data_IF_019244031603
#
_entry.id   IF_019244031603
#
_cell.length_a   1.000
_cell.length_b   1.000
_cell.length_c   1.000
_cell.angle_alpha   90.00
_cell.angle_beta   90.00
_cell.angle_gamma   90.00
#
_symmetry.space_group_name_H-M   'P 1'
#
loop_
_entity.id
_entity.type
_entity.pdbx_description
1 polymer ?
#
# COMPACT_ATOMS: atom_id res chain seq x y z
N UNK A 1 22.67 -5.42 -5.79
CA UNK A 1 21.55 -4.31 -6.87
C UNK A 1 20.57 -3.76 -5.68
N UNK A 2 20.49 -2.63 -5.35
CA UNK A 2 19.08 -2.08 -4.96
C UNK A 2 18.02 -1.92 -5.47
N UNK A 3 16.99 -2.52 -5.20
CA UNK A 3 15.50 -2.87 -6.03
C UNK A 3 14.78 -1.41 -6.14
N UNK A 4 14.97 -1.14 -7.20
CA UNK A 4 14.01 0.04 -7.72
C UNK A 4 12.99 -0.08 -7.98
N UNK A 5 11.85 0.25 -6.73
CA UNK A 5 10.42 0.02 -7.12
C UNK A 5 10.29 1.45 -7.75
N UNK A 6 9.52 1.33 -8.64
CA UNK A 6 8.90 2.34 -10.18
C UNK A 6 8.54 3.65 -9.72
N UNK A 7 8.11 3.54 -8.28
CA UNK A 7 7.90 5.29 -7.93
C UNK A 7 8.82 6.08 -7.59
N UNK A 8 10.29 5.66 -7.16
CA UNK A 8 11.13 6.28 -6.59
C UNK A 8 12.41 6.83 -8.09
N UNK A 9 12.16 6.20 -9.30
CA UNK A 9 12.34 6.48 -10.40
C UNK A 9 12.49 8.05 -11.31
N UNK A 10 11.74 8.79 -10.57
CA UNK A 10 11.35 9.90 -10.65
C UNK A 10 12.13 11.18 -9.84
N UNK A 11 13.33 10.68 -9.56
CA UNK A 11 13.50 11.84 -8.38
C UNK A 11 15.13 11.90 -8.70
N UNK A 12 15.90 12.56 -9.32
CA UNK A 12 17.07 12.73 -9.41
C UNK A 12 17.52 14.26 -10.26
N UNK A 13 17.82 15.57 -10.40
CA UNK A 13 18.31 16.31 -10.72
C UNK A 13 19.02 17.27 -9.38
N UNK A 14 20.32 17.60 -9.55
CA UNK A 14 21.20 18.26 -8.64
C UNK A 14 20.78 19.65 -8.69
N UNK A 15 21.34 19.99 -7.19
CA UNK A 15 21.72 21.73 -6.67
C UNK A 15 21.70 22.57 -7.65
N UNK A 16 21.11 23.72 -6.93
CA UNK A 16 22.14 25.06 -7.10
C UNK A 16 21.59 25.70 -6.10
N UNK A 17 23.05 25.92 -4.98
CA UNK A 17 22.65 26.76 -3.90
C UNK A 17 22.29 27.96 -3.78
N UNK A 18 21.59 28.35 -2.59
CA UNK A 18 21.23 29.71 -2.38
C UNK A 18 21.07 30.44 -0.67
N UNK A 19 21.53 31.15 -0.29
CA UNK A 19 21.94 31.38 0.94
C UNK A 19 21.30 32.03 2.09
N UNK A 20 21.40 31.53 3.31
CA UNK A 20 21.29 31.44 4.60
C UNK A 20 20.29 32.80 5.45
N UNK A 21 19.31 32.95 5.12
CA UNK A 21 18.58 34.26 6.35
C UNK A 21 18.28 33.47 7.69
N UNK A 22 18.83 33.81 8.87
CA UNK A 22 18.48 33.09 9.97
C UNK A 22 17.54 34.33 10.91
N UNK A 23 16.32 33.75 10.74
CA UNK A 23 15.00 34.17 11.84
C UNK A 23 14.60 33.44 12.88
N UNK A 24 14.77 33.40 13.73
CA UNK A 24 14.30 32.96 15.01
C UNK A 24 13.30 32.49 15.13
N UNK A 25 12.40 31.70 15.01
CA UNK A 25 11.07 32.48 15.90
C UNK A 25 10.29 31.01 15.20
N UNK A 26 10.07 30.11 15.94
CA UNK A 26 9.15 29.13 15.93
C UNK A 26 10.16 27.37 16.44
N UNK A 27 9.61 26.81 17.78
CA UNK A 27 9.65 25.72 17.92
C UNK A 27 8.93 24.95 16.93
N UNK A 28 9.68 24.10 16.29
CA UNK A 28 9.10 23.16 15.76
C UNK A 28 7.83 22.14 16.48
N UNK A 29 7.27 21.83 16.41
CA UNK A 29 6.54 20.89 16.56
C UNK A 29 7.24 19.58 16.44
N UNK A 30 7.44 18.46 17.55
CA UNK A 30 8.41 17.80 17.76
C UNK A 30 7.38 16.66 17.08
N UNK A 31 7.65 15.64 16.21
CA UNK A 31 6.73 14.57 15.43
C UNK A 31 7.11 14.11 16.70
N UNK A 32 6.04 12.98 17.13
CA UNK A 32 6.44 12.36 18.26
C UNK A 32 6.32 10.83 17.69
N UNK A 33 7.12 10.17 17.96
CA UNK A 33 7.67 8.47 17.94
C UNK A 33 7.18 8.13 18.99
N UNK A 34 6.11 6.96 18.30
CA UNK A 34 5.51 5.92 19.36
C UNK A 34 5.83 4.33 18.95
N UNK A 35 6.13 3.64 19.92
CA UNK A 35 6.66 2.26 19.69
C UNK A 35 5.29 1.48 19.74
N UNK A 36 4.90 0.41 19.09
CA UNK A 36 3.44 0.11 18.79
C UNK A 36 3.70 -1.55 20.08
N UNK A 37 2.64 -2.01 20.80
CA UNK A 37 2.48 -3.04 21.09
C UNK A 37 3.30 -4.37 20.60
N UNK A 38 2.97 -4.69 19.35
CA UNK A 38 3.82 -5.41 17.92
C UNK A 38 5.34 -4.62 17.63
N UNK A 39 6.23 -5.07 17.71
CA UNK A 39 7.44 -4.45 17.88
C UNK A 39 8.16 -4.88 16.23
N UNK A 40 6.80 -4.69 15.38
CA UNK A 40 7.61 -4.66 13.86
C UNK A 40 7.03 -3.24 13.49
N UNK A 41 6.44 -2.54 14.33
CA UNK A 41 5.53 -1.13 13.76
C UNK A 41 6.40 0.20 14.95
N UNK A 42 6.57 1.06 14.36
CA UNK A 42 6.74 2.69 15.09
C UNK A 42 6.35 3.67 14.23
N UNK A 43 5.08 4.16 15.15
CA UNK A 43 4.45 5.42 14.21
C UNK A 43 4.98 6.45 14.67
N UNK A 44 5.08 7.35 13.48
CA UNK A 44 5.65 9.08 13.87
C UNK A 44 4.11 10.04 13.50
N UNK A 45 4.07 10.90 14.59
CA UNK A 45 3.16 11.67 13.99
C UNK A 45 3.45 12.98 14.74
N UNK A 46 3.11 14.02 13.86
CA UNK A 46 2.46 15.63 14.86
C UNK A 46 1.58 15.07 15.72
N UNK A 47 1.80 15.98 16.91
CA UNK A 47 0.84 16.05 18.25
C UNK A 47 -0.58 16.34 17.72
N UNK A 48 -1.30 15.00 17.79
CA UNK A 48 -2.89 15.25 17.53
C UNK A 48 -3.38 13.86 17.03
N UNK A 49 -2.48 13.07 16.01
CA UNK A 49 -3.47 11.67 15.53
C UNK A 49 -3.11 10.38 16.85
N UNK A 50 -3.94 9.94 16.51
CA UNK A 50 -3.67 8.92 17.87
C UNK A 50 -3.08 7.51 17.39
N UNK A 51 -1.62 7.69 17.24
CA UNK A 51 -0.38 6.83 17.27
C UNK A 51 -1.51 5.39 17.76
N UNK A 52 -1.67 5.27 18.83
CA UNK A 52 -2.02 4.25 19.49
C UNK A 52 -3.49 3.45 18.19
N UNK A 53 -4.15 4.09 17.59
CA UNK A 53 -4.99 3.82 17.22
C UNK A 53 -4.75 3.10 15.75
N UNK A 54 -3.36 3.59 15.14
CA UNK A 54 -2.64 3.27 13.88
C UNK A 54 -1.96 2.34 14.33
N UNK A 55 -0.90 2.10 15.77
CA UNK A 55 -0.87 0.69 16.10
C UNK A 55 -1.35 -0.33 15.76
N UNK A 56 -2.97 -0.29 16.13
CA UNK A 56 -4.09 -0.93 16.30
C UNK A 56 -3.56 -1.81 14.96
N UNK A 57 -4.06 -1.04 13.73
CA UNK A 57 -4.27 -1.26 12.53
C UNK A 57 -4.01 -1.63 12.34
N UNK A 58 -1.98 -1.34 12.19
CA UNK A 58 -1.21 -2.03 11.72
C UNK A 58 -1.20 -3.13 12.34
N UNK A 59 -1.44 -4.01 13.61
CA UNK A 59 -1.06 -4.99 14.13
C UNK A 59 -2.24 -5.98 13.17
N UNK A 60 -3.66 -5.40 13.21
CA UNK A 60 -4.65 -5.99 12.88
C UNK A 60 -4.78 -6.44 11.13
N UNK A 61 -3.85 -5.43 10.29
CA UNK A 61 -3.47 -5.58 9.46
C UNK A 61 -2.44 -6.36 8.91
N UNK A 62 -1.52 -6.68 9.79
CA UNK A 62 -0.24 -7.64 9.76
C UNK A 62 -0.88 -9.11 10.36
N UNK A 63 -1.58 -9.26 10.96
CA UNK A 63 -2.51 -10.56 10.94
C UNK A 63 -3.28 -10.96 10.14
N UNK A 64 -4.01 -10.16 9.24
CA UNK A 64 -4.54 -10.58 8.05
C UNK A 64 -3.91 -10.97 6.84
N UNK A 65 -2.75 -10.09 7.04
CA UNK A 65 -1.51 -10.36 6.05
C UNK A 65 -0.80 -12.07 6.16
N UNK A 66 -0.85 -12.01 7.22
CA UNK A 66 -0.03 -13.69 7.57
C UNK A 66 -1.26 -14.16 7.51
N UNK A 67 -2.57 -14.37 7.80
CA UNK A 67 -3.69 -15.10 7.48
C UNK A 67 -3.94 -15.65 5.86
N UNK A 68 -3.54 -14.97 4.94
CA UNK A 68 -3.47 -14.92 3.39
C UNK A 68 -2.15 -15.27 2.73
N UNK A 69 -0.65 -15.64 3.81
CA UNK A 69 0.14 -15.69 3.30
C UNK A 69 1.33 -15.14 2.87
N UNK A 70 1.10 -13.51 3.44
CA UNK A 70 1.73 -12.71 2.89
C UNK A 70 2.33 -12.04 4.38
N UNK A 71 3.09 -12.80 5.12
CA UNK A 71 4.09 -12.63 6.32
C UNK A 71 4.31 -10.92 6.16
N UNK A 72 4.63 -10.62 7.16
CA UNK A 72 5.74 -9.76 7.45
C UNK A 72 7.06 -9.71 8.10
N UNK A 73 8.29 -9.44 8.03
CA UNK A 73 8.98 -10.17 8.51
C UNK A 73 9.41 -9.73 9.40
N UNK A 74 9.76 -10.65 10.52
CA UNK A 74 9.15 -10.29 12.51
C UNK A 74 10.96 -9.52 12.85
N UNK A 75 11.92 -9.54 11.98
CA UNK A 75 13.18 -9.15 12.20
C UNK A 75 13.08 -7.78 11.83
N UNK A 76 12.32 -6.68 10.89
CA UNK A 76 12.17 -5.48 10.30
C UNK A 76 11.50 -4.62 10.86
N UNK A 77 11.58 -3.47 11.11
CA UNK A 77 11.08 -2.57 11.78
C UNK A 77 10.49 -1.41 11.15
N UNK A 78 9.51 -1.77 10.27
CA UNK A 78 8.84 -0.64 9.62
C UNK A 78 8.15 0.58 10.18
N UNK A 79 8.63 1.76 9.59
CA UNK A 79 8.27 3.00 10.31
C UNK A 79 6.77 3.63 9.44
N UNK A 80 6.25 3.85 10.21
CA UNK A 80 5.04 4.46 9.70
C UNK A 80 5.07 6.01 9.79
N UNK A 81 4.86 6.74 9.19
CA UNK A 81 4.70 8.36 9.34
C UNK A 81 3.55 9.00 8.50
N UNK A 82 2.41 9.30 9.60
CA UNK A 82 1.48 10.13 9.21
C UNK A 82 1.89 11.45 9.09
N UNK A 83 1.41 11.47 7.59
CA UNK A 83 1.19 13.05 6.92
C UNK A 83 0.30 13.78 7.06
N UNK A 84 0.72 15.25 7.07
CA UNK A 84 -0.79 15.98 7.21
C UNK A 84 -0.76 16.33 5.70
N UNK A 85 0.41 16.55 4.54
CA UNK A 85 -0.10 17.07 3.48
C UNK A 85 0.98 15.26 2.76
N UNK A 86 0.52 14.93 1.55
CA UNK A 86 1.30 13.77 0.82
C UNK A 86 1.59 14.66 -0.69
N UNK A 87 2.84 14.63 -1.05
CA UNK A 87 2.91 14.81 -2.01
C UNK A 87 2.68 13.77 -3.37
N UNK A 88 1.50 14.57 -4.32
CA UNK A 88 0.77 13.97 -5.25
C UNK A 88 -0.27 13.20 -5.00
N UNK A 89 -1.44 12.64 -5.66
CA UNK A 89 -2.59 12.09 -5.33
C UNK A 89 -2.35 10.67 -4.89
N UNK A 90 -1.22 10.34 -3.79
CA UNK A 90 -0.71 8.93 -3.49
C UNK A 90 -1.45 9.17 -1.97
N UNK A 91 -2.05 8.22 -1.90
CA UNK A 91 -2.86 7.82 -1.15
C UNK A 91 -1.92 7.13 0.65
N UNK A 92 -1.11 6.48 0.31
CA UNK A 92 -0.11 5.69 0.49
C UNK A 92 1.24 5.20 -0.08
N UNK A 93 2.81 5.36 0.33
CA UNK A 93 3.63 5.14 -0.30
C UNK A 93 4.80 4.51 1.02
N UNK A 94 5.05 3.07 0.72
CA UNK A 94 5.99 2.28 0.70
C UNK A 94 7.54 2.79 -0.01
N UNK A 95 8.24 3.13 0.97
CA UNK A 95 9.87 2.90 0.47
C UNK A 95 10.53 1.94 0.24
N UNK A 96 10.68 1.07 -0.46
CA UNK A 96 11.11 -0.24 -0.85
C UNK A 96 12.51 -0.34 0.05
N UNK A 97 12.90 -1.00 0.49
CA UNK A 97 14.45 -1.24 1.18
C UNK A 97 14.42 -0.24 2.25
N UNK A 98 14.04 0.41 2.71
CA UNK A 98 13.90 1.99 3.47
C UNK A 98 12.88 1.63 4.95
N UNK A 99 12.08 0.28 5.18
CA UNK A 99 10.86 -0.01 6.01
C UNK A 99 10.11 1.23 6.80
N UNK A 100 9.76 2.27 5.38
CA UNK A 100 9.13 3.42 5.64
C UNK A 100 7.77 3.28 5.28
N UNK A 101 6.73 3.50 5.47
CA UNK A 101 5.32 3.76 5.13
C UNK A 101 5.37 5.65 5.53
N UNK A 102 4.58 6.19 4.39
CA UNK A 102 4.13 7.76 4.34
C UNK A 102 2.85 7.20 3.39
N UNK A 103 2.13 7.70 4.90
CA UNK A 103 0.35 7.70 4.33
C UNK A 103 -0.25 9.10 5.37
N UNK A 104 -1.17 9.76 4.54
CA UNK A 104 -2.09 10.74 5.28
C UNK A 104 -2.20 10.64 6.16
N UNK A 105 -2.32 11.06 6.92
CA UNK A 105 -3.29 11.43 8.49
C UNK A 105 -5.13 10.80 7.71
N UNK A 106 -5.41 9.81 8.96
CA UNK A 106 -7.30 9.75 8.52
C UNK A 106 -8.19 10.82 7.98
N UNK A 107 -7.92 12.13 8.11
CA UNK A 107 -8.68 13.23 7.99
C UNK A 107 -7.78 13.75 6.66
N UNK A 108 -6.69 13.95 6.46
CA UNK A 108 -6.01 14.26 5.37
C UNK A 108 -6.24 13.42 3.95
N UNK A 109 -6.44 12.05 4.36
CA UNK A 109 -7.13 10.76 3.47
C UNK A 109 -7.67 10.80 2.81
N UNK A 110 -9.10 11.21 3.65
CA UNK A 110 -10.57 11.27 3.17
C UNK A 110 -10.65 12.67 2.39
N UNK A 111 -9.86 13.85 2.51
CA UNK A 111 -9.84 14.69 1.86
C UNK A 111 -9.09 14.64 0.50
N UNK A 112 -8.33 13.26 0.63
CA UNK A 112 -7.20 13.48 -0.56
C UNK A 112 -7.98 12.76 -1.75
N UNK A 113 -9.02 11.47 -1.29
CA UNK A 113 -9.90 10.14 -2.12
C UNK A 113 -10.90 10.80 -2.81
N UNK A 114 -10.47 10.61 -3.86
CA UNK A 114 -11.38 11.26 -5.27
C UNK A 114 -12.56 10.61 -5.11
N UNK A 115 -13.73 11.51 -5.68
CA UNK A 115 -15.00 11.38 -5.16
C UNK A 115 -16.12 10.39 -6.41
N UNK A 116 -15.12 9.86 -7.50
CA UNK A 116 -15.30 9.07 -8.10
C UNK A 116 -14.22 7.31 -8.26
N UNK A 117 -13.32 7.63 -7.23
CA UNK A 117 -12.94 6.41 -7.12
C UNK A 117 -14.26 5.03 -6.45
N UNK A 118 -13.46 4.04 -7.10
CA UNK A 118 -14.10 2.20 -6.92
C UNK A 118 -14.45 1.93 -5.39
N UNK A 119 -13.91 2.69 -4.49
CA UNK A 119 -13.74 2.70 -3.01
C UNK A 119 -14.16 3.97 -2.55
N UNK A 120 -14.84 4.58 -3.11
CA UNK A 120 -15.53 6.32 -2.88
C UNK A 120 -17.09 5.73 -2.16
N UNK A 121 -17.45 5.10 -1.88
CA UNK A 121 -18.57 4.32 -0.73
C UNK A 121 -17.50 3.98 0.57
N UNK A 122 -16.52 3.46 0.66
CA UNK A 122 -16.04 3.08 1.86
C UNK A 122 -16.17 4.06 3.10
N UNK A 123 -16.53 3.65 4.16
CA UNK A 123 -16.02 4.52 5.39
C UNK A 123 -14.61 4.97 5.86
N UNK A 124 -14.38 6.31 6.09
CA UNK A 124 -12.77 6.79 6.33
C UNK A 124 -12.20 5.74 6.82
N UNK A 125 -12.78 4.98 8.10
CA UNK A 125 -11.72 4.06 9.01
C UNK A 125 -11.27 2.85 8.17
N UNK A 126 -12.47 1.98 7.73
CA UNK A 126 -12.17 0.78 6.80
C UNK A 126 -11.53 1.37 5.89
N UNK A 127 -11.80 2.86 4.71
CA UNK A 127 -10.88 2.80 3.88
C UNK A 127 -9.17 2.63 3.80
N UNK A 128 -9.18 3.90 5.32
CA UNK A 128 -7.80 3.87 5.94
C UNK A 128 -6.73 2.92 6.23
N UNK A 129 -7.75 2.31 7.21
CA UNK A 129 -7.25 0.25 7.27
C UNK A 129 -6.69 -0.54 5.76
N UNK A 130 -7.55 0.26 4.63
CA UNK A 130 -7.45 -0.86 3.44
C UNK A 130 -5.84 -0.04 2.78
N UNK A 131 -5.79 0.92 3.32
CA UNK A 131 -4.91 2.11 2.51
C UNK A 131 -3.67 0.85 3.53
N UNK A 132 -3.44 1.04 4.71
CA UNK A 132 -2.09 0.67 5.18
C UNK A 132 -2.51 -0.64 5.22
N UNK A 133 -2.95 -0.99 4.79
CA UNK A 133 -2.69 -3.39 4.44
C UNK A 133 -2.16 -3.61 3.10
N UNK A 134 -2.19 -1.84 2.26
CA UNK A 134 -2.07 -2.27 0.96
C UNK A 134 -0.23 -1.70 1.02
N UNK A 135 0.15 -0.82 1.78
CA UNK A 135 1.25 -0.32 2.07
C UNK A 135 1.87 -1.74 2.52
N UNK A 136 1.87 -2.32 3.72
CA UNK A 136 1.87 -3.22 4.40
C UNK A 136 1.90 -4.59 3.91
N UNK A 137 1.40 -4.76 2.68
CA UNK A 137 1.28 -6.14 1.86
C UNK A 137 2.70 -5.45 1.05
N UNK A 138 3.25 -4.29 0.13
CA UNK A 138 4.22 -3.93 -0.63
C UNK A 138 5.10 -4.24 0.52
N UNK A 139 5.48 -3.90 1.65
CA UNK A 139 6.43 -4.16 2.78
C UNK A 139 6.83 -5.93 3.08
N UNK A 140 5.83 -6.33 3.33
CA UNK A 140 6.11 -8.22 3.33
C UNK A 140 6.26 -8.08 1.84
N UNK A 141 6.15 -7.80 0.57
CA UNK A 141 6.47 -8.39 -0.76
C UNK A 141 7.62 -7.91 -1.27
N UNK A 142 8.85 -6.58 -0.36
CA UNK A 142 9.88 -6.08 -0.62
C UNK A 142 10.75 -7.27 -0.37
N UNK A 143 10.85 -8.41 0.74
CA UNK A 143 11.46 -9.14 1.05
C UNK A 143 11.83 -10.57 -0.02
N UNK A 144 10.93 -10.33 -0.99
CA UNK A 144 10.74 -11.45 -1.72
C UNK A 144 11.74 -11.30 -3.26
N UNK A 145 12.43 -12.30 -3.91
CA UNK A 145 13.41 -12.63 -4.91
C UNK A 145 12.31 -11.88 -5.99
N UNK A 146 13.03 -10.68 -7.01
CA UNK A 146 11.88 -10.11 -8.28
C UNK A 146 13.05 -10.87 -9.21
N UNK A 147 12.73 -11.86 -10.20
CA UNK A 147 13.66 -12.62 -11.08
C UNK A 147 13.94 -11.38 -12.27
N UNK A 148 13.01 -10.39 -12.26
CA UNK A 148 12.94 -9.66 -13.95
C UNK A 148 13.24 -7.97 -13.24
N UNK A 149 13.69 -7.30 -13.97
CA UNK A 149 13.77 -5.42 -13.51
C UNK A 149 12.58 -5.23 -12.81
N UNK A 150 11.30 -5.22 -12.47
CA UNK A 150 10.64 -4.75 -11.78
C UNK A 150 9.66 -6.36 -11.39
N UNK A 151 9.06 -6.39 -10.59
CA UNK A 151 7.99 -7.16 -10.26
C UNK A 151 6.68 -5.97 -10.24
N UNK A 152 6.18 -5.67 -10.23
CA UNK A 152 5.38 -4.70 -9.77
C UNK A 152 4.21 -4.91 -10.14
N UNK A 153 3.83 -5.57 -10.99
CA UNK A 153 2.22 -6.35 -11.12
C UNK A 153 2.06 -7.35 -9.90
N UNK A 154 3.29 -8.18 -9.79
CA UNK A 154 2.69 -8.93 -8.72
C UNK A 154 2.43 -8.38 -7.03
N UNK A 155 3.94 -6.88 -6.93
CA UNK A 155 3.25 -6.76 -5.65
C UNK A 155 1.91 -5.80 -5.66
N UNK A 156 1.73 -5.18 -6.68
CA UNK A 156 0.25 -4.62 -6.71
C UNK A 156 -0.76 -5.34 -6.97
N UNK A 157 -0.68 -6.57 -7.15
CA UNK A 157 -2.03 -7.16 -7.64
C UNK A 157 -2.19 -7.68 -5.67
N UNK A 158 -0.86 -8.31 -5.46
CA UNK A 158 -1.10 -8.69 -3.74
C UNK A 158 -1.79 -7.63 -2.99
N UNK A 159 -1.14 -6.43 -3.06
CA UNK A 159 -1.10 -5.09 -2.34
C UNK A 159 -3.21 -4.64 -2.29
N UNK A 160 -3.08 -4.68 -3.68
CA UNK A 160 -5.06 -4.08 -4.07
C UNK A 160 -5.74 -5.52 -3.37
N UNK A 161 -5.41 -6.79 -3.73
CA UNK A 161 -6.31 -8.16 -3.62
C UNK A 161 -6.23 -8.16 -1.58
N UNK A 162 -4.90 -7.98 -1.32
CA UNK A 162 -4.99 -7.30 0.58
C UNK A 162 -6.01 -6.76 1.08
N UNK A 163 -5.54 -5.53 0.27
CA UNK A 163 -7.03 -4.15 0.27
C UNK A 163 -8.23 -4.37 0.63
N UNK A 164 -8.53 -4.98 -0.72
CA UNK A 164 -10.18 -5.34 -0.76
C UNK A 164 -10.47 -6.03 0.47
N UNK A 165 -9.85 -7.09 0.74
CA UNK A 165 -9.91 -8.43 1.85
C UNK A 165 -9.94 -8.09 2.98
N UNK A 166 -9.35 -6.46 3.21
CA UNK A 166 -9.43 -5.89 4.59
C UNK A 166 -10.68 -5.35 5.26
N UNK A 167 -11.28 -5.12 3.78
CA UNK A 167 -12.34 -3.99 3.93
C UNK A 167 -13.46 -5.27 4.84
N UNK A 168 -14.39 -4.30 5.58
CA UNK A 168 -16.52 -4.77 6.36
C UNK A 168 -16.98 -5.65 4.59
N UNK A 169 -17.59 -6.85 4.89
CA UNK A 169 -18.16 -7.59 4.01
C UNK A 169 -18.96 -6.93 3.47
N UNK A 170 -19.87 -5.53 4.06
CA UNK A 170 -20.81 -5.08 2.90
C UNK A 170 -19.91 -4.06 2.43
N UNK A 171 -18.85 -3.55 2.59
CA UNK A 171 -18.40 -2.71 1.78
C UNK A 171 -17.64 -3.47 0.10
N UNK A 172 -17.21 -4.70 0.34
CA UNK A 172 -16.94 -5.63 -0.29
C UNK A 172 -17.94 -5.56 -1.43
N UNK A 173 -19.10 -6.32 -0.59
CA UNK A 173 -20.75 -6.68 -1.59
C UNK A 173 -20.94 -5.31 -2.21
N UNK A 174 -20.83 -4.05 -1.66
CA UNK A 174 -21.44 -3.22 -2.88
C UNK A 174 -20.22 -2.89 -3.61
N UNK A 175 -18.80 -2.80 -3.12
CA UNK A 175 -18.18 -2.59 -4.71
C UNK A 175 -18.28 -3.58 -5.75
N UNK A 176 -18.47 -5.20 -5.54
CA UNK A 176 -18.81 -6.04 -6.31
C UNK A 176 -19.61 -5.91 -7.25
N UNK A 177 -20.99 -5.43 -7.14
CA UNK A 177 -22.23 -4.89 -7.11
C UNK A 177 -21.81 -3.79 -8.48
N UNK A 178 -20.99 -2.92 -8.67
CA UNK A 178 -20.53 -2.37 -9.93
C UNK A 178 -19.49 -3.44 -10.76
N UNK A 179 -19.50 -4.61 -10.59
CA UNK A 179 -18.45 -5.51 -11.15
C UNK A 179 -19.07 -6.09 -11.87
N UNK A 180 -18.21 -7.27 -13.21
CA UNK A 180 -18.51 -7.87 -14.16
C UNK A 180 -18.32 -9.66 -13.15
N UNK A 181 -18.28 -9.66 -12.37
CA UNK A 181 -17.90 -10.87 -11.12
C UNK A 181 -17.64 -12.09 -11.75
N UNK A 182 -18.91 -12.20 -13.12
CA UNK A 182 -18.41 -13.57 -13.91
C UNK A 182 -17.74 -13.45 -15.07
N UNK A 183 -17.34 -12.10 -15.04
CA UNK A 183 -16.26 -12.21 -16.45
C UNK A 183 -14.88 -13.05 -16.10
N UNK A 184 -14.12 -13.76 -16.97
CA UNK A 184 -12.91 -14.29 -16.97
C UNK A 184 -12.22 -13.38 -17.53
N UNK A 185 -11.10 -12.55 -15.94
CA UNK A 185 -9.74 -11.92 -16.01
C UNK A 185 -9.12 -12.80 -16.78
N UNK A 186 -8.20 -12.66 -17.66
CA UNK A 186 -6.91 -13.29 -18.14
C UNK A 186 -5.77 -13.00 -16.91
N UNK A 187 -4.45 -13.59 -17.11
CA UNK A 187 -3.42 -12.63 -16.40
C UNK A 187 -3.14 -11.51 -16.74
N UNK A 188 -2.81 -11.35 -18.23
CA UNK A 188 -2.26 -10.48 -18.66
C UNK A 188 -3.40 -9.25 -19.42
N UNK A 189 -4.39 -9.18 -18.53
CA UNK A 189 -4.91 -8.23 -18.38
C UNK A 189 -4.67 -7.34 -17.23
N UNK A 190 -3.74 -8.31 -16.15
CA UNK A 190 -2.77 -7.38 -15.36
C UNK A 190 -1.87 -7.06 -15.36
N UNK A 191 -1.66 -5.89 -16.05
CA UNK A 191 -0.23 -5.28 -16.43
C UNK A 191 0.16 -3.86 -16.07
N UNK A 192 1.31 -3.57 -16.32
CA UNK A 192 1.75 -2.26 -15.78
C UNK A 192 1.11 -0.97 -16.33
N UNK A 193 0.66 -1.31 -17.80
CA UNK A 193 0.21 -0.15 -18.27
C UNK A 193 -1.12 0.23 -18.17
N UNK A 194 -2.02 -1.29 -17.13
CA UNK A 194 -3.52 -0.86 -16.93
C UNK A 194 -3.57 -0.01 -15.77
N UNK A 195 -2.48 -0.52 -14.67
CA UNK A 195 -1.73 0.05 -13.43
C UNK A 195 -1.80 1.68 -13.69
N UNK A 196 -0.83 2.06 -14.45
CA UNK A 196 -0.36 3.18 -15.01
C UNK A 196 -1.86 4.37 -15.38
N UNK A 197 -2.10 3.43 -15.66
CA UNK A 197 -3.24 4.28 -16.43
C UNK A 197 -4.55 4.47 -15.54
N UNK A 198 -4.93 3.29 -15.03
CA UNK A 198 -5.82 3.61 -14.15
C UNK A 198 -5.96 2.78 -12.86
N UNK A 199 -5.31 3.02 -11.81
CA UNK A 199 -5.44 2.18 -10.85
C UNK A 199 -6.30 1.24 -10.06
N UNK A 200 -7.82 2.02 -9.91
CA UNK A 200 -8.86 1.41 -10.07
C UNK A 200 -9.38 0.21 -10.96
N UNK A 201 -9.18 0.44 -12.05
CA UNK A 201 -9.53 -0.64 -13.12
C UNK A 201 -8.53 -1.56 -12.46
N UNK A 202 -6.75 -1.55 -12.39
CA UNK A 202 -6.14 -2.50 -11.87
C UNK A 202 -6.93 -3.60 -10.65
N UNK A 203 -7.39 -2.95 -9.82
CA UNK A 203 -7.63 -2.99 -8.34
C UNK A 203 -9.08 -3.96 -8.82
N UNK A 204 -10.23 -3.52 -9.66
CA UNK A 204 -11.01 -4.16 -9.77
C UNK A 204 -10.83 -5.44 -10.41
N UNK A 205 -9.57 -5.72 -11.31
CA UNK A 205 -9.39 -6.66 -12.27
C UNK A 205 -8.58 -7.65 -11.73
N UNK A 206 -7.90 -7.17 -10.42
CA UNK A 206 -7.08 -7.80 -9.50
C UNK A 206 -7.96 -8.83 -8.73
N UNK A 207 -9.32 -8.16 -8.16
CA UNK A 207 -10.28 -8.58 -7.46
C UNK A 207 -10.95 -9.59 -7.80
N UNK A 208 -11.96 -9.61 -9.39
CA UNK A 208 -12.45 -9.97 -10.01
C UNK A 208 -11.67 -11.36 -10.11
N UNK A 209 -10.26 -11.11 -10.61
CA UNK A 209 -9.02 -12.10 -11.05
C UNK A 209 -8.88 -13.31 -9.71
N UNK A 210 -8.64 -12.59 -8.58
CA UNK A 210 -8.62 -13.79 -7.51
C UNK A 210 -9.58 -14.05 -7.16
N UNK A 211 -11.07 -13.85 -7.86
CA UNK A 211 -12.51 -14.66 -7.26
C UNK A 211 -12.86 -15.88 -8.21
N UNK A 212 -11.42 -15.98 -9.35
CA UNK A 212 -11.98 -16.91 -9.93
C UNK A 212 -11.10 -18.44 -9.25
N UNK A 213 -10.50 -17.61 -8.09
CA UNK A 213 -9.56 -19.23 -7.00
C UNK A 213 -10.33 -19.84 -6.61
N UNK A 214 -10.69 -21.31 -6.38
CA UNK A 214 -11.11 -21.54 -5.39
C UNK A 214 -10.54 -22.06 -3.89
N UNK A 215 -9.43 -21.32 -3.90
CA UNK A 215 -8.54 -20.58 -2.62
C UNK A 215 -7.72 -19.63 -2.86
N UNK A 216 -8.40 -18.42 -2.98
CA UNK A 216 -7.83 -16.93 -2.89
C UNK A 216 -6.73 -16.78 -2.31
N UNK A 217 -6.39 -17.09 -0.82
CA UNK A 217 -5.36 -16.79 0.11
C UNK A 217 -4.19 -18.12 -0.72
N UNK A 218 -4.21 -19.03 -0.79
CA UNK A 218 -3.07 -20.12 -1.41
C UNK A 218 -2.26 -19.13 -2.64
N UNK A 219 -3.37 -19.06 -3.49
CA UNK A 219 -3.27 -18.20 -4.90
C UNK A 219 -2.36 -16.95 -4.54
N UNK A 220 -2.78 -15.98 -3.39
CA UNK A 220 -1.97 -14.96 -2.89
C UNK A 220 -0.56 -15.36 -3.05
N UNK A 221 -0.42 -16.76 -1.61
CA UNK A 221 0.87 -17.08 -1.24
C UNK A 221 1.75 -18.01 -2.61
N UNK A 222 1.42 -18.43 -3.46
CA UNK A 222 1.71 -19.04 -5.00
C UNK A 222 1.90 -17.67 -5.48
N UNK A 223 1.50 -16.20 -5.68
CA UNK A 223 2.14 -15.21 -5.95
C UNK A 223 3.31 -14.28 -5.49
N UNK A 224 3.59 -14.78 -4.18
CA UNK A 224 4.40 -13.99 -3.06
C UNK A 224 5.35 -14.97 -3.28
N UNK A 225 5.17 -16.01 -3.30
CA UNK A 225 6.44 -17.49 -3.49
C UNK A 225 7.37 -17.61 -4.89
N UNK A 226 6.51 -16.23 -6.04
CA UNK A 226 7.18 -16.59 -7.41
C UNK A 226 6.98 -17.71 -8.32
N UNK A 227 6.25 -18.69 -7.15
CA UNK A 227 5.30 -19.98 -8.24
C UNK A 227 4.89 -19.64 -9.63
N UNK A 228 3.60 -18.36 -9.23
CA UNK A 228 3.00 -17.66 -10.08
C UNK A 228 3.94 -16.34 -10.31
N UNK A 229 4.07 -16.21 -11.30
CA UNK A 229 4.72 -15.14 -12.12
C UNK A 229 3.75 -14.48 -13.11
N UNK A 230 3.41 -13.11 -12.08
CA UNK A 230 2.80 -12.10 -12.48
C UNK A 230 3.40 -11.13 -13.79
N UNK A 231 4.69 -10.66 -13.29
CA UNK A 231 5.53 -10.01 -14.19
C UNK A 231 6.40 -11.06 -15.60
N UNK A 232 6.35 -10.34 -16.34
CA UNK A 232 7.06 -10.63 -17.61
C UNK A 232 8.06 -10.17 -18.10
N UNK A 233 9.51 -10.41 -18.92
CA UNK A 233 9.90 -9.08 -19.86
C UNK A 233 9.19 -9.15 -21.06
N UNK A 234 9.09 -8.37 -21.46
CA UNK A 234 9.29 -8.16 -23.20
C UNK A 234 10.77 -7.84 -23.76
N UNK A 235 10.98 -8.83 -24.40
CA UNK A 235 11.85 -8.54 -25.42
C UNK A 235 11.19 -7.81 -26.64
#
# INVERSE_FOLDING_TARGET
MVKQCALEMLMLKPLESILIAILLGGLPANAQSVVCPDPRFVILSDDGTPAHRVCRIAQEAAERLAACNVPLSDTRRIRIELMPEMLEACLGLYHCGKDLIQIPTPDTMQSMRAADSSLSHVPPEPFFRGILTHELAHAAFDAQPCPFESCITASEYIAYTMQIMSLPAADIATFESGLKMHKKISRDALNPITLYMNPDIFLSLAWIHLHQRSDPCAYIGDVMQGRIRMDYERH
#
